data_IF_446681333383
#
_entry.id   IF_446681333383
#
_cell.length_a   1.000
_cell.length_b   1.000
_cell.length_c   1.000
_cell.angle_alpha   90.00
_cell.angle_beta   90.00
_cell.angle_gamma   90.00
#
_symmetry.space_group_name_H-M   'P 1'
#
loop_
_entity.id
_entity.type
_entity.pdbx_description
1 polymer ?
#
# COMPACT_ATOMS: atom_id res chain seq x y z
N UNK A 1 -10.27 -17.43 -9.06
CA UNK A 1 -11.45 -16.33 -7.37
C UNK A 1 -12.52 -17.09 -7.86
N UNK A 2 -13.00 -18.20 -6.80
CA UNK A 2 -14.54 -18.29 -7.30
C UNK A 2 -15.56 -17.50 -6.10
N UNK A 3 -16.43 -16.92 -6.96
CA UNK A 3 -17.53 -15.85 -6.44
C UNK A 3 -18.73 -16.64 -6.18
N UNK A 4 -19.61 -16.75 -4.74
CA UNK A 4 -20.50 -17.25 -4.36
C UNK A 4 -21.91 -15.66 -4.67
N UNK A 5 -23.13 -16.35 -4.44
CA UNK A 5 -24.16 -15.53 -4.61
C UNK A 5 -24.15 -14.92 -3.24
N UNK A 6 -24.61 -13.02 -3.79
CA UNK A 6 -24.29 -12.26 -1.88
C UNK A 6 -22.69 -11.56 -2.17
N UNK A 7 -21.94 -11.74 -3.03
CA UNK A 7 -20.51 -11.52 -2.96
C UNK A 7 -20.78 -10.13 -3.45
N UNK A 8 -20.46 -9.31 -3.13
CA UNK A 8 -20.15 -7.68 -3.95
C UNK A 8 -18.80 -7.44 -4.83
N UNK A 9 -18.92 -6.95 -6.36
CA UNK A 9 -18.07 -7.21 -6.75
C UNK A 9 -18.13 -5.49 -7.70
N UNK A 10 -16.83 -5.71 -8.25
CA UNK A 10 -16.43 -4.34 -9.10
C UNK A 10 -16.62 -4.76 -10.69
N UNK A 11 -17.59 -3.94 -11.55
CA UNK A 11 -17.19 -4.59 -13.16
C UNK A 11 -16.72 -2.96 -13.34
N UNK A 12 -15.77 -2.81 -14.29
CA UNK A 12 -15.47 -1.97 -15.10
C UNK A 12 -15.15 -0.42 -14.24
N UNK A 13 -15.63 -0.84 -12.98
CA UNK A 13 -15.64 0.87 -12.17
C UNK A 13 -17.18 0.90 -10.64
N UNK A 14 -18.25 -0.13 -11.78
CA UNK A 14 -19.44 0.03 -11.31
C UNK A 14 -19.29 -0.87 -9.91
N UNK A 15 -20.31 -1.46 -8.95
CA UNK A 15 -20.44 -1.69 -8.30
C UNK A 15 -21.52 -2.53 -8.33
N UNK A 16 -21.36 -3.99 -8.39
CA UNK A 16 -22.88 -5.03 -8.27
C UNK A 16 -22.91 -5.81 -7.08
N UNK A 17 -23.90 -6.44 -6.96
CA UNK A 17 -24.13 -8.11 -6.27
C UNK A 17 -24.10 -9.21 -7.49
N UNK A 18 -23.74 -10.16 -6.74
CA UNK A 18 -24.05 -11.81 -7.73
C UNK A 18 -25.13 -12.20 -7.09
N UNK A 19 -25.84 -12.42 -7.65
CA UNK A 19 -27.74 -12.41 -7.35
C UNK A 19 -27.98 -13.82 -7.60
N UNK A 20 -27.31 -14.47 -8.92
CA UNK A 20 -27.48 -15.68 -9.55
C UNK A 20 -26.14 -16.28 -10.35
N UNK A 21 -26.03 -17.61 -10.40
CA UNK A 21 -24.67 -18.19 -11.20
C UNK A 21 -25.08 -19.22 -12.43
N UNK A 22 -24.67 -19.26 -13.59
CA UNK A 22 -25.31 -20.30 -14.35
C UNK A 22 -24.87 -21.61 -13.76
N UNK A 23 -25.57 -22.35 -13.99
CA UNK A 23 -24.93 -24.23 -14.15
C UNK A 23 -24.32 -24.68 -15.30
N UNK A 24 -23.71 -24.11 -15.84
CA UNK A 24 -23.54 -24.45 -17.29
C UNK A 24 -21.75 -24.57 -17.54
N UNK A 25 -20.95 -25.58 -18.31
CA UNK A 25 -19.53 -25.41 -18.70
C UNK A 25 -18.73 -24.15 -17.88
N UNK A 26 -19.57 -23.20 -18.92
CA UNK A 26 -18.83 -21.95 -18.66
C UNK A 26 -19.61 -21.35 -17.28
N UNK A 27 -19.35 -21.00 -16.45
CA UNK A 27 -19.69 -20.39 -15.01
C UNK A 27 -19.90 -19.02 -15.39
N UNK A 28 -20.78 -17.88 -15.91
CA UNK A 28 -21.38 -16.99 -15.59
C UNK A 28 -21.91 -16.88 -14.40
N UNK A 29 -21.47 -15.66 -13.79
CA UNK A 29 -22.21 -14.55 -12.56
C UNK A 29 -22.97 -13.61 -13.09
N UNK A 30 -24.70 -13.84 -12.84
CA UNK A 30 -25.43 -12.78 -12.89
C UNK A 30 -25.13 -11.62 -11.90
N UNK A 31 -24.41 -10.26 -12.22
CA UNK A 31 -24.80 -9.32 -11.07
C UNK A 31 -25.37 -8.35 -11.26
N UNK A 32 -26.34 -7.85 -10.59
CA UNK A 32 -27.09 -6.73 -10.47
C UNK A 32 -26.05 -5.54 -10.03
N UNK A 33 -26.35 -4.50 -10.35
CA UNK A 33 -25.64 -3.24 -10.37
C UNK A 33 -27.09 -2.61 -9.65
N UNK A 34 -26.11 -0.84 -8.36
CA UNK A 34 -27.07 0.00 -8.13
C UNK A 34 -27.07 1.02 -8.83
N UNK A 35 -26.39 0.85 -9.93
CA UNK A 35 -26.40 1.95 -10.99
C UNK A 35 -26.85 1.72 -12.31
N UNK A 36 -27.14 2.58 -13.28
CA UNK A 36 -27.35 1.99 -14.86
C UNK A 36 -26.16 1.90 -15.16
N UNK A 37 -26.10 0.59 -15.73
CA UNK A 37 -24.72 -0.05 -16.56
C UNK A 37 -25.07 -0.27 -17.70
N UNK A 38 -24.16 -0.01 -19.05
CA UNK A 38 -24.45 -0.11 -20.47
C UNK A 38 -24.49 -1.39 -20.53
N UNK A 39 -25.81 -1.86 -21.30
CA UNK A 39 -26.23 -3.22 -21.41
C UNK A 39 -26.44 -4.10 -20.35
N UNK A 40 -27.05 -3.60 -19.62
CA UNK A 40 -27.48 -3.98 -18.19
C UNK A 40 -29.40 -4.08 -18.66
N UNK A 41 -29.47 -5.33 -18.51
CA UNK A 41 -31.27 -5.25 -18.32
C UNK A 41 -31.65 -6.10 -16.93
N UNK A 42 -33.41 -6.25 -17.08
CA UNK A 42 -33.70 -6.72 -16.45
C UNK A 42 -33.70 -7.99 -16.22
N UNK A 43 -33.35 -9.11 -15.13
CA UNK A 43 -33.72 -10.27 -15.30
C UNK A 43 -34.38 -10.85 -14.38
N UNK A 44 -34.51 -12.05 -14.05
CA UNK A 44 -35.04 -12.95 -12.98
C UNK A 44 -34.30 -14.08 -12.87
N UNK A 45 -34.41 -14.40 -10.77
CA UNK A 45 -33.67 -15.34 -10.67
C UNK A 45 -34.10 -16.55 -10.64
N UNK A 46 -33.82 -17.79 -10.61
CA UNK A 46 -34.45 -19.24 -10.09
C UNK A 46 -35.64 -19.22 -8.74
N UNK A 47 -35.48 -18.36 -8.06
CA UNK A 47 -36.62 -18.10 -6.82
C UNK A 47 -37.46 -17.05 -7.29
N UNK A 48 -37.73 -16.43 -8.20
CA UNK A 48 -38.65 -15.72 -8.78
C UNK A 48 -38.29 -14.27 -8.07
N UNK A 49 -37.30 -13.74 -7.99
CA UNK A 49 -37.09 -12.46 -7.69
C UNK A 49 -36.17 -11.55 -9.14
N UNK A 50 -37.23 -10.17 -9.12
CA UNK A 50 -37.20 -9.68 -10.39
C UNK A 50 -35.43 -8.59 -9.91
N UNK A 51 -34.36 -8.36 -10.57
CA UNK A 51 -33.63 -7.61 -10.55
C UNK A 51 -33.27 -6.64 -11.37
N UNK A 52 -33.30 -5.57 -11.53
CA UNK A 52 -32.60 -4.68 -12.02
C UNK A 52 -31.90 -4.38 -12.43
N UNK A 53 -30.79 -3.52 -13.86
CA UNK A 53 -29.97 -3.09 -14.02
C UNK A 53 -28.83 -4.65 -13.92
N UNK A 54 -29.24 -5.33 -14.53
CA UNK A 54 -28.53 -7.17 -14.43
C UNK A 54 -27.59 -7.26 -15.58
N UNK A 55 -26.48 -7.71 -15.48
CA UNK A 55 -25.44 -8.47 -16.65
C UNK A 55 -25.00 -10.09 -15.97
N UNK A 56 -24.86 -10.88 -17.05
CA UNK A 56 -24.21 -12.00 -16.92
C UNK A 56 -22.62 -11.36 -17.61
N UNK A 57 -21.73 -12.04 -16.29
CA UNK A 57 -20.32 -11.99 -16.56
C UNK A 57 -19.69 -12.62 -16.32
N UNK A 58 -18.47 -13.05 -16.88
CA UNK A 58 -17.47 -14.31 -16.57
C UNK A 58 -16.56 -13.62 -15.24
N UNK A 59 -16.79 -14.34 -14.77
CA UNK A 59 -15.00 -14.68 -13.20
C UNK A 59 -14.02 -13.33 -13.77
N UNK A 60 -13.13 -13.79 -14.94
CA UNK A 60 -12.28 -12.39 -15.50
C UNK A 60 -12.98 -11.21 -15.75
N UNK A 61 -13.93 -10.55 -16.24
CA UNK A 61 -14.44 -9.46 -15.78
C UNK A 61 -14.67 -8.88 -14.63
N UNK A 62 -14.78 -9.64 -13.89
CA UNK A 62 -15.08 -9.13 -12.17
C UNK A 62 -13.93 -8.97 -11.38
N UNK A 63 -13.64 -8.23 -10.49
CA UNK A 63 -12.89 -8.23 -9.49
C UNK A 63 -13.38 -7.96 -8.06
N UNK A 64 -12.61 -8.24 -6.57
CA UNK A 64 -13.40 -8.03 -5.63
C UNK A 64 -13.50 -6.51 -5.26
N UNK A 65 -14.65 -6.19 -4.56
CA UNK A 65 -14.65 -4.81 -3.97
C UNK A 65 -13.34 -4.60 -2.94
N UNK A 66 -12.55 -3.32 -3.11
CA UNK A 66 -11.89 -2.59 -1.89
C UNK A 66 -12.69 -1.75 -1.32
N UNK A 67 -13.07 -1.90 -0.06
CA UNK A 67 -13.71 -1.27 0.78
C UNK A 67 -12.71 -0.23 1.29
N UNK A 68 -13.26 1.24 1.87
CA UNK A 68 -12.66 2.30 2.22
C UNK A 68 -11.70 1.91 3.11
N UNK A 69 -12.84 1.58 4.40
CA UNK A 69 -12.44 0.85 5.77
C UNK A 69 -11.55 0.19 5.74
N UNK A 70 -11.11 -0.66 4.79
CA UNK A 70 -9.95 -1.86 4.79
C UNK A 70 -8.50 -1.75 3.80
N UNK A 71 -7.72 -2.56 4.84
CA UNK A 71 -6.19 -2.45 4.63
C UNK A 71 -6.35 -4.18 4.32
N UNK A 72 -5.92 -4.74 3.26
CA UNK A 72 -5.10 -5.83 3.16
C UNK A 72 -3.79 -6.15 2.96
N UNK A 73 -3.55 -6.81 4.01
CA UNK A 73 -1.74 -7.59 3.37
C UNK A 73 -1.88 -9.18 3.19
N UNK A 74 -0.97 -9.24 2.11
CA UNK A 74 -0.59 -10.47 1.36
C UNK A 74 0.75 -10.54 1.58
N UNK A 75 1.16 -12.02 1.96
CA UNK A 75 2.68 -12.45 2.20
C UNK A 75 2.89 -12.75 0.49
N UNK A 76 4.24 -12.11 -0.07
CA UNK A 76 4.75 -12.07 -1.35
C UNK A 76 6.03 -13.48 -0.90
N UNK A 77 6.15 -13.02 0.00
CA UNK A 77 7.51 -14.61 0.88
C UNK A 77 6.94 -15.17 1.97
N UNK A 78 7.02 -16.49 2.27
CA UNK A 78 6.33 -17.26 3.40
C UNK A 78 6.71 -16.55 4.58
N UNK A 79 7.86 -16.18 4.91
CA UNK A 79 8.40 -15.66 6.66
C UNK A 79 8.01 -14.30 6.21
N UNK A 80 7.54 -13.70 5.04
CA UNK A 80 6.99 -11.95 5.98
C UNK A 80 6.03 -11.84 6.83
N UNK A 81 6.10 -11.08 7.59
CA UNK A 81 5.32 -10.72 9.14
C UNK A 81 4.32 -9.60 8.28
N UNK A 82 3.29 -9.86 8.73
CA UNK A 82 2.21 -9.02 8.36
C UNK A 82 2.13 -7.87 9.57
N UNK A 83 2.53 -6.78 8.68
CA UNK A 83 2.42 -5.42 9.92
C UNK A 83 0.77 -5.45 10.97
N UNK A 84 1.40 -4.55 12.03
CA UNK A 84 0.66 -4.86 12.62
C UNK A 84 0.84 -3.71 13.90
N UNK A 85 -0.15 -2.75 14.46
CA UNK A 85 -0.19 -2.02 15.20
C UNK A 85 -0.56 -1.93 16.87
N UNK A 86 -0.29 -1.80 17.79
CA UNK A 86 -1.80 -1.22 18.89
C UNK A 86 -2.88 -0.20 18.65
N UNK A 87 -4.01 -0.63 19.32
CA UNK A 87 -4.97 0.46 18.92
C UNK A 87 -4.52 1.92 18.95
N UNK A 88 -4.08 2.33 19.77
CA UNK A 88 -3.78 3.68 19.90
C UNK A 88 -2.32 4.01 18.81
N UNK A 89 -1.80 3.18 18.61
CA UNK A 89 -0.93 3.80 17.43
C UNK A 89 -1.26 3.90 16.04
N UNK A 90 -0.55 5.00 16.02
CA UNK A 90 -1.07 5.56 14.37
C UNK A 90 -0.25 4.78 13.36
N UNK A 91 0.50 4.14 13.12
CA UNK A 91 1.54 3.50 12.13
C UNK A 91 1.72 1.62 12.74
N UNK A 92 1.84 0.85 11.57
CA UNK A 92 1.62 -0.18 11.72
C UNK A 92 3.43 -0.62 11.41
N UNK A 93 4.03 -1.09 11.63
CA UNK A 93 5.56 -1.40 12.28
C UNK A 93 5.67 -2.45 11.11
N UNK A 94 6.21 -2.13 9.62
CA UNK A 94 7.34 -3.21 8.89
C UNK A 94 8.10 -3.40 8.88
N UNK A 95 8.74 -4.78 9.10
CA UNK A 95 9.87 -5.80 9.17
C UNK A 95 10.22 -6.07 7.87
N UNK A 96 11.81 -5.90 7.81
CA UNK A 96 12.62 -7.22 6.88
C UNK A 96 11.84 -8.52 6.77
N UNK A 97 11.91 -8.66 5.15
CA UNK A 97 12.16 -10.25 4.79
C UNK A 97 12.85 -10.86 3.74
N UNK A 98 14.17 -10.90 4.14
CA UNK A 98 15.11 -11.61 3.60
C UNK A 98 15.79 -13.30 3.90
N UNK A 99 16.25 -13.80 2.84
CA UNK A 99 16.63 -14.89 3.09
C UNK A 99 17.76 -15.54 3.86
N UNK A 100 18.84 -14.72 3.20
CA UNK A 100 20.35 -14.51 3.97
C UNK A 100 20.57 -14.29 5.49
N UNK A 101 21.23 -14.81 6.59
CA UNK A 101 21.94 -14.80 7.70
C UNK A 101 21.60 -13.40 8.42
N UNK A 102 21.84 -12.36 7.35
CA UNK A 102 22.58 -10.71 7.92
C UNK A 102 22.24 -10.13 6.36
N UNK A 103 21.89 -8.48 6.96
CA UNK A 103 21.84 -7.89 5.88
C UNK A 103 22.73 -6.45 5.72
N UNK A 104 23.86 -5.93 5.26
CA UNK A 104 24.74 -5.31 5.81
C UNK A 104 24.44 -3.51 4.68
N UNK A 105 23.80 -2.54 5.41
CA UNK A 105 23.75 -1.16 5.13
C UNK A 105 25.13 -0.42 4.86
N UNK A 106 25.90 -0.63 3.84
CA UNK A 106 27.36 0.06 4.46
C UNK A 106 27.10 1.81 4.56
N UNK A 107 28.14 2.37 5.48
CA UNK A 107 28.23 3.82 5.52
C UNK A 107 27.65 4.50 4.23
N UNK A 108 27.11 5.83 4.17
CA UNK A 108 26.19 6.51 3.41
C UNK A 108 25.64 5.76 2.45
N UNK A 109 25.33 4.60 2.20
CA UNK A 109 24.77 4.07 1.45
C UNK A 109 23.28 3.78 1.83
N UNK A 110 22.42 4.02 0.34
CA UNK A 110 20.64 3.40 0.95
C UNK A 110 20.70 1.91 0.47
N UNK A 111 19.96 1.07 0.89
CA UNK A 111 20.06 0.17 0.55
C UNK A 111 18.42 -0.61 0.56
N UNK A 112 17.80 -0.85 -0.69
CA UNK A 112 16.30 -1.06 -0.49
C UNK A 112 16.35 -2.58 -0.16
N UNK A 113 15.83 -2.83 1.06
CA UNK A 113 15.14 -3.66 1.84
C UNK A 113 13.76 -4.79 1.81
N UNK A 114 13.75 -5.48 1.54
CA UNK A 114 12.32 -6.30 1.01
C UNK A 114 11.58 -6.65 2.43
N UNK A 115 10.22 -6.69 2.05
CA UNK A 115 9.58 -6.48 3.32
C UNK A 115 8.41 -7.94 3.48
N UNK A 116 8.72 -8.56 1.85
CA UNK A 116 7.83 -9.86 1.26
C UNK A 116 6.44 -9.45 1.75
N UNK A 117 5.98 -8.60 1.57
CA UNK A 117 4.41 -7.81 1.63
C UNK A 117 3.95 -7.24 0.40
N UNK A 118 2.71 -7.65 0.24
CA UNK A 118 1.91 -6.39 -1.04
C UNK A 118 0.48 -6.53 -0.71
N UNK A 119 0.12 -5.43 -0.89
CA UNK A 119 -1.25 -4.71 -0.31
C UNK A 119 -2.50 -4.48 -1.09
N UNK A 120 -3.86 -4.07 -0.92
CA UNK A 120 -4.86 -3.57 -1.09
C UNK A 120 -5.76 -3.13 -0.49
N UNK A 121 -5.90 -1.68 -0.85
CA UNK A 121 -6.72 -0.46 0.14
C UNK A 121 -6.96 0.19 -1.49
N UNK A 122 -8.30 0.87 -0.40
CA UNK A 122 -9.09 1.90 -1.45
C UNK A 122 -8.60 3.40 -1.92
N UNK A 123 -8.86 3.81 -2.82
CA UNK A 123 -7.73 5.15 -3.76
C UNK A 123 -7.79 6.25 -2.91
N UNK A 124 -8.75 6.08 -1.92
CA UNK A 124 -9.19 6.92 -0.26
C UNK A 124 -8.04 7.36 -0.01
N UNK A 125 -7.20 6.13 0.17
CA UNK A 125 -5.48 6.49 0.97
C UNK A 125 -4.54 6.16 -0.10
N UNK A 126 -3.33 6.68 0.85
CA UNK A 126 -2.09 6.91 0.27
C UNK A 126 -0.92 5.82 1.58
N UNK A 127 -0.64 4.84 1.14
CA UNK A 127 0.47 4.24 2.77
C UNK A 127 1.84 5.31 2.47
N UNK A 128 1.84 5.58 3.43
CA UNK A 128 3.50 6.27 3.52
C UNK A 128 4.32 5.70 4.20
N UNK A 129 5.24 5.28 3.98
CA UNK A 129 6.52 4.03 4.73
C UNK A 129 7.06 5.55 5.65
N UNK A 130 7.28 5.75 6.82
CA UNK A 130 8.09 6.50 7.97
C UNK A 130 9.15 6.15 8.06
N UNK A 131 10.22 6.94 9.23
CA UNK A 131 11.06 6.65 10.18
C UNK A 131 10.53 5.91 11.37
N UNK A 132 10.83 5.23 11.75
CA UNK A 132 10.43 4.79 13.51
C UNK A 132 11.66 5.33 14.31
N UNK A 133 11.20 6.31 15.42
CA UNK A 133 11.77 6.35 16.34
C UNK A 133 13.66 6.26 16.87
N UNK A 134 13.31 5.12 16.76
CA UNK A 134 14.56 3.87 17.32
C UNK A 134 15.78 3.88 15.71
N UNK A 135 15.17 3.72 14.84
CA UNK A 135 15.65 3.88 13.72
C UNK A 135 16.72 5.41 13.56
N UNK A 136 15.58 6.42 13.23
CA UNK A 136 15.86 7.73 12.98
C UNK A 136 17.41 7.87 14.18
N UNK A 137 16.78 7.91 15.78
CA UNK A 137 18.38 8.03 16.60
C UNK A 137 19.47 7.31 16.69
N UNK A 138 18.99 6.23 15.54
CA UNK A 138 20.48 4.98 15.07
C UNK A 138 21.28 5.71 13.70
N UNK A 139 20.64 6.69 12.98
CA UNK A 139 21.21 7.46 11.86
C UNK A 139 20.53 6.24 10.59
N UNK A 140 20.03 5.80 11.05
CA UNK A 140 18.82 5.00 9.65
C UNK A 140 17.94 5.99 9.24
N UNK A 141 17.98 6.35 8.21
CA UNK A 141 17.12 7.11 7.47
C UNK A 141 16.59 6.28 6.31
N UNK A 142 14.86 6.71 6.45
CA UNK A 142 14.17 6.02 5.46
C UNK A 142 13.95 7.18 4.41
N UNK A 143 13.58 6.87 3.17
CA UNK A 143 13.73 7.14 1.65
C UNK A 143 12.43 6.84 0.65
N UNK A 144 12.24 7.75 0.13
CA UNK A 144 10.80 8.01 -0.51
C UNK A 144 9.75 7.65 -0.03
N UNK A 145 9.05 6.50 -0.05
CA UNK A 145 7.70 5.85 1.10
C UNK A 145 6.74 6.03 0.74
N UNK A 146 6.29 6.49 -0.74
CA UNK A 146 5.00 6.89 -1.46
C UNK A 146 4.37 5.48 -1.56
N UNK A 147 3.08 4.94 -1.26
CA UNK A 147 2.74 3.73 -1.91
C UNK A 147 1.82 3.75 -2.51
N UNK A 148 1.60 3.68 -4.13
CA UNK A 148 -0.14 4.01 -4.51
C UNK A 148 -1.16 2.69 -4.15
N UNK A 149 -1.75 3.17 -3.94
CA UNK A 149 -2.87 1.97 -3.94
C UNK A 149 -3.11 0.96 -4.72
N UNK A 150 -3.01 1.60 -5.85
CA UNK A 150 -3.07 0.41 -7.53
C UNK A 150 -1.39 -0.62 -7.73
N UNK A 151 -0.69 -0.34 -6.55
CA UNK A 151 0.87 -1.07 -6.81
C UNK A 151 0.15 -2.69 -5.96
N UNK A 152 0.79 -3.49 -6.77
CA UNK A 152 0.36 -4.80 -6.13
C UNK A 152 1.45 -5.63 -6.05
N UNK A 153 2.76 -4.96 -6.06
CA UNK A 153 4.44 -5.62 -6.11
C UNK A 153 4.76 -5.49 -4.56
N UNK A 154 5.34 -6.59 -4.39
CA UNK A 154 6.46 -6.28 -3.08
C UNK A 154 6.85 -4.62 -2.44
N UNK A 155 6.61 -4.60 -1.44
CA UNK A 155 7.08 -3.41 -0.84
C UNK A 155 8.96 -3.34 -0.42
N UNK A 156 9.10 -2.57 -0.59
CA UNK A 156 10.84 -1.95 0.18
C UNK A 156 11.41 -1.41 0.40
N UNK A 157 11.46 -1.63 1.66
CA UNK A 157 12.06 0.34 2.77
C UNK A 157 13.68 0.45 2.13
N UNK A 158 13.73 1.58 1.30
CA UNK A 158 14.92 2.08 1.12
C UNK A 158 15.41 2.82 2.34
N UNK A 159 16.39 2.09 3.21
CA UNK A 159 16.68 2.86 4.39
C UNK A 159 18.58 3.60 3.93
N UNK A 160 18.48 4.58 4.22
CA UNK A 160 20.31 5.02 4.30
C UNK A 160 20.95 5.17 5.51
N UNK A 161 21.71 4.37 5.51
CA UNK A 161 22.64 4.55 6.51
C UNK A 161 23.67 6.09 6.71
N UNK A 162 23.35 6.63 7.65
CA UNK A 162 24.27 7.77 7.56
C UNK A 162 25.31 7.56 8.75
N UNK A 163 26.04 7.02 9.55
CA UNK A 163 27.04 6.61 10.30
C UNK A 163 28.13 6.53 9.87
N UNK A 164 29.60 6.40 10.28
CA UNK A 164 30.55 6.43 9.46
C UNK A 164 30.54 4.90 9.28
N UNK A 165 29.95 3.87 10.11
CA UNK A 165 30.43 2.26 10.29
C UNK A 165 29.18 1.95 9.61
N UNK A 166 28.96 0.88 9.27
CA UNK A 166 28.13 -0.42 8.18
C UNK A 166 27.37 -0.34 9.20
N UNK A 167 26.04 -0.72 9.06
CA UNK A 167 24.75 -1.33 9.90
C UNK A 167 24.23 -2.35 9.71
N UNK A 168 24.17 -3.34 10.49
CA UNK A 168 24.32 -4.71 10.14
C UNK A 168 22.56 -5.27 10.52
N UNK A 169 22.00 -5.82 9.51
CA UNK A 169 20.35 -6.19 9.84
C UNK A 169 20.45 -7.99 9.89
N UNK A 170 20.71 -8.64 11.79
CA UNK A 170 21.13 -10.18 11.72
C UNK A 170 19.80 -10.84 12.17
N UNK A 171 19.84 -11.74 11.77
CA UNK A 171 18.92 -12.97 12.36
C UNK A 171 19.42 -13.26 13.41
N UNK A 172 18.43 -13.59 14.61
CA UNK A 172 18.87 -14.08 16.38
C UNK A 172 20.02 -15.51 15.73
N UNK A 173 20.66 -16.03 16.42
CA UNK A 173 21.56 -17.00 16.37
C UNK A 173 22.61 -16.87 15.65
N UNK A 174 22.75 -16.21 14.44
CA UNK A 174 23.83 -15.92 13.56
C UNK A 174 25.18 -15.67 14.26
N UNK A 175 26.02 -16.10 14.01
CA UNK A 175 27.84 -15.87 14.16
C UNK A 175 28.41 -14.91 13.17
N UNK A 176 28.93 -13.94 12.94
CA UNK A 176 28.88 -12.38 12.14
C UNK A 176 30.11 -12.57 11.88
N UNK A 177 30.97 -12.55 10.41
CA UNK A 177 31.98 -12.37 10.74
C UNK A 177 32.76 -11.19 11.49
N UNK A 178 34.26 -11.13 11.89
CA UNK A 178 34.93 -10.61 12.70
C UNK A 178 34.71 -9.49 12.39
N UNK A 179 35.03 -8.80 11.58
CA UNK A 179 34.78 -7.34 10.58
C UNK A 179 33.48 -6.91 11.06
N UNK A 180 32.53 -7.04 11.56
CA UNK A 180 31.29 -6.57 12.43
C UNK A 180 31.12 -6.61 13.72
N UNK A 181 32.22 -7.22 14.24
CA UNK A 181 32.79 -7.70 15.71
C UNK A 181 32.99 -6.05 16.42
N UNK A 182 32.80 -6.21 17.75
CA UNK A 182 33.84 -5.21 18.33
C UNK A 182 33.64 -3.86 18.10
N UNK A 183 32.58 -3.03 17.91
CA UNK A 183 31.60 -1.86 18.02
C UNK A 183 32.36 -1.45 15.95
N UNK A 184 32.67 -2.33 15.60
CA UNK A 184 33.02 -1.72 13.99
C UNK A 184 31.79 -2.02 12.63
N UNK A 185 30.59 -2.26 13.55
CA UNK A 185 29.34 -2.51 12.93
C UNK A 185 28.24 -1.94 14.27
N UNK A 186 26.91 -1.41 13.87
CA UNK A 186 25.66 -1.29 14.55
C UNK A 186 24.89 -2.18 14.58
N UNK A 187 24.28 -3.04 15.01
CA UNK A 187 23.75 -4.64 15.10
C UNK A 187 22.18 -3.90 14.97
N UNK A 188 21.64 -4.57 13.98
CA UNK A 188 20.00 -4.64 13.88
C UNK A 188 19.56 -5.45 14.02
N UNK A 189 18.66 -5.62 15.16
CA UNK A 189 18.06 -7.29 15.24
C UNK A 189 17.04 -7.47 13.68
N UNK A 190 16.70 -8.18 13.10
CA UNK A 190 15.77 -8.29 12.15
C UNK A 190 14.66 -8.71 12.73
N UNK A 191 14.22 -8.80 13.66
CA UNK A 191 12.79 -9.28 14.51
C UNK A 191 11.92 -7.96 14.59
N UNK A 192 13.21 -6.95 14.83
CA UNK A 192 12.59 -5.04 15.05
C UNK A 192 12.07 -4.72 13.67
N UNK A 193 11.10 -3.88 13.44
CA UNK A 193 10.26 -3.35 12.76
C UNK A 193 11.41 -2.10 11.44
N UNK A 194 11.79 -2.23 11.00
CA UNK A 194 12.74 -0.90 9.89
C UNK A 194 12.29 -0.21 9.30
N UNK A 195 11.01 -0.23 9.72
CA UNK A 195 9.89 1.55 9.16
C UNK A 195 8.61 1.17 9.51
N UNK A 196 7.97 2.27 9.68
CA UNK A 196 6.21 2.10 10.03
C UNK A 196 5.88 2.65 9.05
N UNK A 197 4.23 2.41 8.53
CA UNK A 197 3.23 2.35 7.62
C UNK A 197 2.38 3.34 8.61
N UNK A 198 1.81 4.76 7.98
CA UNK A 198 1.07 5.67 8.00
C UNK A 198 -0.20 5.75 6.96
N UNK A 199 -1.51 5.45 7.16
CA UNK A 199 -2.39 5.69 5.97
C UNK A 199 -2.86 6.80 6.08
N UNK A 200 -3.15 7.69 4.87
CA UNK A 200 -3.19 9.12 5.12
C UNK A 200 -3.86 9.15 3.94
N UNK A 201 -5.02 9.99 4.08
CA UNK A 201 -6.57 10.18 3.52
C UNK A 201 -5.87 10.72 2.23
N UNK A 202 -6.18 10.73 0.72
CA UNK A 202 -5.94 11.89 -0.32
C UNK A 202 -6.90 12.41 -1.13
N UNK A 203 -7.36 13.85 -0.56
CA UNK A 203 -8.39 14.49 -1.66
C UNK A 203 -8.37 14.21 -2.95
N UNK A 204 -9.58 14.11 -3.48
CA UNK A 204 -9.66 14.30 -4.89
C UNK A 204 -9.81 15.69 -5.35
N UNK A 205 -8.51 15.83 -5.93
CA UNK A 205 -8.41 17.26 -6.49
C UNK A 205 -9.05 17.49 -8.05
N UNK A 206 -9.49 18.04 -8.60
CA UNK A 206 -9.37 18.65 -9.82
C UNK A 206 -8.24 19.50 -10.49
N UNK A 207 -7.59 18.99 -10.92
CA UNK A 207 -6.23 19.69 -11.91
C UNK A 207 -7.00 20.77 -12.94
N UNK A 208 -6.52 21.83 -12.98
CA UNK A 208 -6.73 22.83 -14.27
C UNK A 208 -5.05 23.18 -14.27
N UNK A 209 -4.95 22.99 -15.78
CA UNK A 209 -3.59 24.47 -16.44
C UNK A 209 -4.08 25.65 -16.24
N UNK A 210 -3.38 26.80 -16.04
CA UNK A 210 -3.57 27.14 -16.25
C UNK A 210 -2.41 28.63 -16.45
N UNK A 211 -2.49 29.87 -17.14
CA UNK A 211 -0.89 30.52 -17.55
C UNK A 211 -0.06 30.64 -16.28
N UNK A 212 0.77 31.40 -16.20
CA UNK A 212 1.39 32.00 -15.18
C UNK A 212 0.87 33.05 -14.68
N UNK A 213 0.77 34.02 -15.30
CA UNK A 213 -0.22 35.13 -15.68
C UNK A 213 -1.30 35.68 -14.95
N UNK A 214 -2.26 34.35 -15.29
CA UNK A 214 -3.36 33.94 -14.42
C UNK A 214 -3.37 33.57 -12.93
N UNK A 215 -2.21 32.76 -12.58
CA UNK A 215 -2.10 32.52 -11.69
C UNK A 215 -1.46 33.46 -10.67
N UNK A 216 -0.70 34.32 -10.72
CA UNK A 216 -0.76 36.03 -10.61
C UNK A 216 -2.08 36.73 -10.23
N UNK A 217 -2.60 36.30 -10.62
CA UNK A 217 -4.10 37.01 -10.46
C UNK A 217 -4.83 36.46 -9.06
N UNK A 218 -4.75 35.14 -8.17
CA UNK A 218 -5.01 34.54 -7.23
C UNK A 218 -4.03 35.42 -6.25
N UNK A 219 -5.15 36.27 -5.04
CA UNK A 219 -4.58 37.03 -3.66
C UNK A 219 -4.56 36.10 -3.05
N UNK A 220 -2.38 36.54 -2.57
CA UNK A 220 -1.98 36.01 -2.04
C UNK A 220 -0.85 36.70 -1.37
N UNK A 221 -0.97 37.07 0.57
CA UNK A 221 -0.07 37.35 1.37
C UNK A 221 1.25 37.10 0.89
N UNK A 222 2.20 36.63 0.69
CA UNK A 222 3.10 36.25 0.28
C UNK A 222 3.39 36.02 -1.34
N UNK A 223 3.06 36.42 -2.15
CA UNK A 223 2.84 36.64 -3.73
C UNK A 223 4.02 35.55 -4.11
N UNK A 224 5.06 36.00 -4.78
CA UNK A 224 6.15 35.11 -5.32
C UNK A 224 8.14 35.12 -4.68
N UNK A 225 6.91 35.41 -2.80
CA UNK A 225 8.01 35.67 -2.30
C UNK A 225 9.10 34.47 -1.86
N UNK A 226 10.33 33.75 -2.05
CA UNK A 226 10.55 31.90 -2.24
C UNK A 226 11.76 32.56 -0.62
N UNK A 227 12.70 31.73 -0.29
CA UNK A 227 13.55 31.40 0.94
C UNK A 227 13.72 32.81 1.79
N UNK A 228 13.16 32.95 2.86
CA UNK A 228 13.50 34.15 3.85
C UNK A 228 12.45 35.27 3.75
N UNK A 229 11.60 35.04 2.61
CA UNK A 229 10.51 35.71 2.58
C UNK A 229 9.62 36.50 3.72
N UNK A 230 9.66 35.64 4.59
CA UNK A 230 8.91 35.71 6.22
C UNK A 230 9.39 36.96 6.90
N UNK A 231 10.55 37.19 6.51
CA UNK A 231 10.93 38.81 7.15
C UNK A 231 11.35 39.13 8.34
N UNK A 232 11.81 37.59 9.39
CA UNK A 232 11.85 37.57 10.56
C UNK A 232 13.60 36.99 10.28
#
# INVERSE_FOLDING_TARGET
MVYNIGDKVNYKGHMGIIVDMSKSHDVLYLVSFFETVQGSSIAQTEDGILWNETLFLREEDLSPMIYDDELYFAKVKPNAIIPSKREEDAAYDIYACFDDDYLVIPPHQTILIPTGIATVFSSKWVALLRERGSNGSKGLAQRAGVIDSGYRGEWFVPLTNTNRVPVVIVKKGVELPLIYENSHAILYPYEKGIAQLLMVEVPKLRTKEITYEELLQFNSERGTGALGSSGK
#
